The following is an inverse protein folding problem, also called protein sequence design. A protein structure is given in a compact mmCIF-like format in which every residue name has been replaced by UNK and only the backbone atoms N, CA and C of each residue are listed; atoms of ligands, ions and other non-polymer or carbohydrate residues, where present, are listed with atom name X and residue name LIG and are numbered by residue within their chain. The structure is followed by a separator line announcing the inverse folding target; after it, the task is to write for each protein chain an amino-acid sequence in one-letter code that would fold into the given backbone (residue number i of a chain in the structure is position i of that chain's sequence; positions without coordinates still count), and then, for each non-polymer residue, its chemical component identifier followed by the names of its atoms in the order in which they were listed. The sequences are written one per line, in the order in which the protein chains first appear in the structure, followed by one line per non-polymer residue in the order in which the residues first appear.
data_IF_547630423989
#
_entry.id   IF_547630423989
#
_cell.length_a   1.000
_cell.length_b   1.000
_cell.length_c   1.000
_cell.angle_alpha   90.00
_cell.angle_beta   90.00
_cell.angle_gamma   90.00
#
_symmetry.space_group_name_H-M   'P 1'
#
loop_
_entity.id
_entity.type
_entity.pdbx_description
1 polymer ?
#
# COMPACT_ATOMS: atom_id res chain seq x y z
N UNK A 1 25.18 -48.05 -17.31
CA UNK A 1 23.35 -48.11 -17.63
C UNK A 1 23.36 -47.12 -16.65
N UNK A 2 24.00 -45.87 -16.12
CA UNK A 2 23.47 -44.69 -16.54
C UNK A 2 21.86 -44.36 -16.80
N UNK A 3 21.30 -43.65 -15.77
CA UNK A 3 21.48 -42.79 -14.87
C UNK A 3 19.97 -42.34 -14.25
N UNK A 4 19.69 -42.82 -12.83
CA UNK A 4 19.63 -41.24 -12.25
C UNK A 4 19.00 -39.96 -12.59
N UNK A 5 18.74 -40.49 -13.84
CA UNK A 5 17.81 -39.14 -14.75
C UNK A 5 16.49 -38.99 -14.32
N UNK A 6 15.57 -39.05 -13.23
CA UNK A 6 14.12 -39.69 -13.46
C UNK A 6 14.05 -38.26 -11.94
N UNK A 7 15.57 -37.73 -11.68
CA UNK A 7 14.90 -36.81 -10.48
C UNK A 7 15.21 -35.50 -10.58
N UNK A 8 15.62 -35.00 -11.80
CA UNK A 8 15.87 -33.68 -12.72
C UNK A 8 14.79 -33.02 -12.81
N UNK A 9 13.79 -33.39 -13.50
CA UNK A 9 13.00 -32.53 -13.82
C UNK A 9 11.48 -32.55 -12.84
N UNK A 10 12.01 -31.69 -11.58
CA UNK A 10 10.47 -30.91 -10.72
C UNK A 10 10.92 -29.75 -12.11
N UNK A 11 9.17 -29.97 -12.37
CA UNK A 11 8.39 -29.25 -13.37
C UNK A 11 9.25 -28.16 -13.21
N UNK A 12 10.15 -27.06 -14.02
CA UNK A 12 10.40 -25.64 -14.43
C UNK A 12 9.45 -25.00 -14.00
N UNK A 13 9.32 -24.11 -12.66
CA UNK A 13 8.33 -23.56 -12.70
C UNK A 13 8.04 -22.17 -13.65
N UNK A 14 7.50 -22.29 -14.42
CA UNK A 14 7.27 -21.39 -15.22
C UNK A 14 6.87 -20.26 -14.87
N UNK A 15 7.86 -18.88 -14.65
CA UNK A 15 7.54 -17.49 -14.00
C UNK A 15 7.22 -17.26 -15.40
N UNK A 16 5.74 -15.82 -15.13
CA UNK A 16 4.86 -15.36 -15.73
C UNK A 16 5.69 -14.35 -16.46
N UNK A 17 5.45 -14.47 -17.73
CA UNK A 17 5.94 -13.51 -18.44
C UNK A 17 6.17 -11.53 -17.79
N UNK A 18 4.97 -11.22 -17.35
CA UNK A 18 5.36 -9.82 -16.89
C UNK A 18 5.64 -9.80 -15.62
N UNK A 19 5.71 -10.73 -14.84
CA UNK A 19 7.01 -11.09 -13.40
C UNK A 19 8.45 -10.85 -13.73
N UNK A 20 8.76 -11.37 -15.24
CA UNK A 20 9.72 -11.21 -15.56
C UNK A 20 10.39 -9.95 -16.19
N UNK A 21 9.27 -9.10 -16.88
CA UNK A 21 9.73 -8.33 -17.03
C UNK A 21 9.46 -6.69 -16.23
N UNK A 22 9.04 -7.56 -14.88
CA UNK A 22 9.21 -6.27 -13.81
C UNK A 22 10.29 -6.78 -13.02
N UNK A 23 11.17 -7.89 -13.30
CA UNK A 23 12.50 -8.08 -12.83
C UNK A 23 12.32 -9.01 -11.26
N UNK A 24 10.95 -9.21 -11.15
CA UNK A 24 10.24 -10.00 -9.88
C UNK A 24 10.83 -11.25 -9.95
N UNK A 25 11.19 -11.94 -10.43
CA UNK A 25 11.79 -13.46 -10.69
C UNK A 25 12.31 -14.02 -9.81
N UNK A 26 13.52 -14.07 -8.95
CA UNK A 26 13.52 -14.51 -7.52
C UNK A 26 12.76 -14.37 -6.98
N UNK A 27 12.30 -13.22 -6.33
CA UNK A 27 11.11 -13.20 -5.54
C UNK A 27 9.85 -14.01 -5.96
N UNK A 28 8.89 -14.31 -7.07
CA UNK A 28 8.27 -14.95 -7.93
C UNK A 28 8.73 -16.94 -7.08
N UNK A 29 9.79 -17.03 -7.48
CA UNK A 29 10.25 -18.22 -7.13
C UNK A 29 10.41 -18.83 -5.94
N UNK A 30 10.52 -17.50 -5.10
CA UNK A 30 10.63 -17.56 -3.29
C UNK A 30 9.33 -17.57 -2.95
N UNK A 31 8.25 -17.34 -3.42
CA UNK A 31 6.72 -17.58 -3.07
C UNK A 31 6.41 -19.07 -3.24
N UNK A 32 5.42 -19.15 -1.69
CA UNK A 32 4.99 -20.16 -1.67
C UNK A 32 4.60 -20.88 -3.04
N UNK A 33 3.55 -22.37 -3.55
CA UNK A 33 2.72 -22.43 -4.33
C UNK A 33 1.01 -21.52 -3.74
N UNK A 34 0.81 -21.56 -2.62
CA UNK A 34 -0.41 -20.87 -2.38
C UNK A 34 -0.01 -19.47 -2.49
N UNK A 35 0.55 -18.70 -2.46
CA UNK A 35 1.20 -17.30 -2.75
C UNK A 35 1.53 -17.10 -3.92
N UNK A 36 1.62 -18.36 -4.84
CA UNK A 36 1.86 -17.32 -6.25
C UNK A 36 0.50 -18.02 -6.88
N UNK A 37 -0.81 -18.76 -6.19
CA UNK A 37 -1.69 -18.38 -6.63
C UNK A 37 -2.77 -17.61 -6.31
N UNK A 38 -2.26 -16.69 -5.16
CA UNK A 38 -3.15 -16.03 -4.91
C UNK A 38 -2.56 -14.51 -5.45
N UNK A 39 -1.44 -14.32 -6.05
CA UNK A 39 -0.67 -13.48 -6.95
C UNK A 39 -1.43 -13.92 -8.14
N UNK A 40 -1.94 -15.24 -8.35
CA UNK A 40 -2.50 -15.46 -9.73
C UNK A 40 -3.91 -15.12 -9.84
N UNK A 41 -4.41 -14.66 -8.65
CA UNK A 41 -5.85 -14.61 -8.34
C UNK A 41 -6.42 -13.00 -8.41
N UNK A 42 -4.94 -12.37 -7.51
CA UNK A 42 -5.25 -10.83 -7.06
C UNK A 42 -4.23 -9.80 -8.02
N UNK A 43 -4.06 -10.21 -9.31
CA UNK A 43 -3.23 -9.50 -10.66
C UNK A 43 -4.57 -9.61 -11.72
N UNK A 44 -5.61 -9.36 -11.13
CA UNK A 44 -6.96 -9.37 -11.94
C UNK A 44 -7.04 -7.79 -12.42
N UNK A 45 -7.70 -7.23 -13.58
CA UNK A 45 -7.30 -5.68 -13.79
C UNK A 45 -8.43 -5.41 -13.25
N UNK A 46 -8.14 -4.12 -12.83
CA UNK A 46 -9.21 -2.72 -12.30
C UNK A 46 -9.72 -2.17 -14.27
N UNK A 47 -11.68 -2.00 -14.19
CA UNK A 47 -11.63 -1.78 -15.07
C UNK A 47 -12.97 -2.20 -15.43
N UNK A 48 -14.35 -1.63 -16.32
CA UNK A 48 -15.68 -2.27 -16.53
C UNK A 48 -15.42 -2.80 -17.59
N UNK A 49 -15.27 -4.29 -17.37
CA UNK A 49 -15.63 -5.23 -18.58
C UNK A 49 -14.50 -6.08 -18.88
N UNK A 50 -14.23 -7.01 -18.01
CA UNK A 50 -13.88 -8.46 -18.77
C UNK A 50 -12.70 -9.11 -17.75
N UNK A 51 -13.04 -10.14 -17.20
CA UNK A 51 -12.03 -11.26 -16.29
C UNK A 51 -10.70 -12.03 -17.45
N UNK A 52 -10.09 -10.69 -17.85
CA UNK A 52 -8.18 -10.94 -18.21
C UNK A 52 -7.33 -10.95 -16.76
N UNK A 53 -6.36 -11.68 -16.34
CA UNK A 53 -5.53 -11.75 -15.39
C UNK A 53 -4.50 -11.27 -16.29
N UNK A 54 -4.17 -10.95 -15.79
CA UNK A 54 -2.40 -9.83 -16.22
C UNK A 54 -1.51 -10.55 -16.56
N UNK A 55 -1.36 -11.80 -15.28
CA UNK A 55 -0.18 -12.59 -15.35
C UNK A 55 -0.21 -13.86 -16.49
N UNK A 56 -1.90 -13.87 -16.94
CA UNK A 56 -1.60 -15.11 -18.09
C UNK A 56 -1.30 -14.33 -19.21
N UNK A 57 -0.88 -13.09 -19.53
CA UNK A 57 -0.85 -12.45 -20.72
C UNK A 57 0.79 -12.57 -21.13
N UNK A 58 0.81 -13.05 -22.69
CA UNK A 58 2.49 -12.94 -23.17
C UNK A 58 2.46 -11.70 -22.98
N UNK A 59 3.66 -10.89 -22.23
CA UNK A 59 4.30 -9.94 -22.06
C UNK A 59 5.70 -9.70 -22.24
N UNK A 60 6.31 -8.60 -23.53
CA UNK A 60 7.87 -8.61 -23.50
C UNK A 60 8.08 -7.30 -22.86
N UNK A 61 7.45 -6.08 -22.27
CA UNK A 61 7.79 -5.21 -21.72
C UNK A 61 6.38 -4.88 -21.01
N UNK A 62 6.97 -3.67 -20.12
CA UNK A 62 5.99 -2.94 -19.19
C UNK A 62 6.60 -1.86 -18.68
N UNK A 63 5.50 -0.94 -18.99
CA UNK A 63 6.53 0.45 -18.11
C UNK A 63 5.97 0.75 -16.81
N UNK A 64 5.01 -0.03 -15.84
CA UNK A 64 4.26 -0.20 -15.10
C UNK A 64 6.16 -0.70 -14.07
N UNK A 65 5.95 -0.30 -12.97
CA UNK A 65 7.17 -0.82 -12.14
C UNK A 65 6.71 -2.08 -11.24
N UNK A 66 7.85 -2.53 -10.53
CA UNK A 66 7.34 -3.36 -9.78
C UNK A 66 6.54 -2.90 -8.07
N UNK A 67 7.28 -1.89 -7.89
CA UNK A 67 6.10 -1.48 -6.35
C UNK A 67 4.83 -1.10 -7.46
N UNK A 68 4.84 -0.60 -8.42
CA UNK A 68 3.41 -0.21 -8.49
C UNK A 68 2.42 -1.42 -9.18
N UNK A 69 2.97 -2.63 -9.45
CA UNK A 69 2.41 -3.67 -9.91
C UNK A 69 2.23 -4.16 -8.48
N UNK A 70 2.86 -4.15 -7.44
CA UNK A 70 3.07 -5.16 -6.50
C UNK A 70 1.27 -4.16 -5.49
N UNK A 71 1.73 -2.98 -5.46
CA UNK A 71 0.63 -2.12 -4.80
C UNK A 71 -0.87 -2.69 -5.28
N UNK A 72 -0.61 -2.41 -7.00
CA UNK A 72 -2.42 -2.97 -7.38
C UNK A 72 -2.69 -4.02 -7.10
N UNK A 73 -1.57 -5.36 -6.82
CA UNK A 73 -2.05 -6.56 -6.01
C UNK A 73 -2.93 -6.49 -4.77
N UNK A 74 -2.05 -5.97 -4.32
CA UNK A 74 -2.63 -5.50 -2.65
C UNK A 74 -3.64 -5.17 -2.38
N UNK A 75 -3.95 -4.31 -3.39
CA UNK A 75 -5.33 -2.91 -3.65
C UNK A 75 -6.34 -4.24 -3.65
N UNK A 76 -5.89 -4.77 -4.69
CA UNK A 76 -7.20 -6.19 -5.37
C UNK A 76 -6.85 -6.95 -4.19
N UNK A 77 -6.29 -7.54 -3.42
CA UNK A 77 -6.63 -8.30 -2.43
C UNK A 77 -7.28 -8.05 -0.77
N UNK A 78 -6.83 -7.07 -0.48
CA UNK A 78 -7.62 -5.84 0.45
C UNK A 78 -8.93 -5.82 -0.24
N UNK A 79 -9.44 -5.87 -1.06
CA UNK A 79 -10.74 -5.37 -1.43
C UNK A 79 -11.35 -7.19 -1.25
N UNK A 80 -10.93 -8.04 -1.80
CA UNK A 80 -11.24 -9.17 -1.53
C UNK A 80 -11.50 -9.89 -0.22
N UNK A 81 -10.81 -8.81 0.66
CA UNK A 81 -10.13 -9.46 2.30
C UNK A 81 -9.30 -10.16 2.58
N UNK A 82 -8.38 -10.30 1.63
CA UNK A 82 -7.25 -11.12 1.89
C UNK A 82 -6.43 -10.38 2.55
N UNK A 83 -6.16 -10.34 4.01
CA UNK A 83 -5.48 -9.40 4.27
C UNK A 83 -3.97 -9.66 4.47
N UNK A 84 -4.12 -10.95 5.04
CA UNK A 84 -2.63 -11.43 5.26
C UNK A 84 -1.59 -11.58 3.57
N UNK A 85 -2.10 -11.75 2.92
CA UNK A 85 -1.48 -12.01 1.22
C UNK A 85 -1.55 -10.36 1.00
N UNK A 86 -2.46 -9.57 1.42
CA UNK A 86 -2.19 -8.27 1.22
C UNK A 86 -1.33 -7.14 1.72
N UNK A 87 -0.85 -7.82 2.72
CA UNK A 87 0.32 -7.20 3.92
C UNK A 87 1.86 -7.77 3.15
N UNK A 88 1.70 -8.75 2.91
CA UNK A 88 2.96 -9.54 2.51
C UNK A 88 3.07 -8.97 1.10
N UNK A 89 2.56 -8.36 -0.06
CA UNK A 89 2.46 -7.73 -1.16
C UNK A 89 3.15 -6.62 -1.01
N UNK A 90 2.18 -5.99 0.02
CA UNK A 90 2.66 -4.25 -0.18
C UNK A 90 4.02 -4.05 0.39
N UNK A 91 4.12 -5.16 1.72
CA UNK A 91 5.69 -4.78 2.13
C UNK A 91 6.64 -5.05 1.02
N UNK A 92 6.28 -6.46 0.23
CA UNK A 92 7.08 -6.67 -0.80
C UNK A 92 7.59 -5.50 -2.01
N UNK A 93 6.31 -4.41 -2.09
CA UNK A 93 6.04 -3.30 -2.68
C UNK A 93 6.77 -2.39 -2.62
N UNK A 94 7.66 -2.31 -0.98
CA UNK A 94 8.67 -1.50 -0.53
C UNK A 94 10.05 -2.01 -0.83
N UNK A 95 9.74 -3.36 -0.50
CA UNK A 95 11.51 -3.45 -0.96
C UNK A 95 12.10 -3.19 -2.57
N UNK A 96 10.92 -2.79 -3.42
CA UNK A 96 11.22 -3.16 -4.91
C UNK A 96 10.85 -1.51 -5.26
N UNK A 97 11.38 -0.63 -4.23
CA UNK A 97 10.96 1.38 -4.26
C UNK A 97 11.50 1.61 -5.84
N UNK A 98 10.67 2.50 -6.87
CA UNK A 98 10.66 2.60 -7.84
C UNK A 98 11.91 4.43 -8.09
N UNK A 99 11.87 4.86 -6.35
CA UNK A 99 12.21 6.23 -6.22
C UNK A 99 11.35 7.23 -6.64
N UNK A 100 10.26 6.80 -6.77
CA UNK A 100 8.96 7.92 -6.92
C UNK A 100 8.42 7.84 -6.05
N UNK A 101 8.20 9.34 -5.34
CA UNK A 101 7.34 9.69 -3.79
C UNK A 101 6.15 9.35 -4.18
N UNK A 102 5.38 9.40 -5.32
CA UNK A 102 4.16 9.10 -5.66
C UNK A 102 3.84 7.80 -5.58
N UNK A 103 4.27 6.93 -6.36
CA UNK A 103 4.25 5.26 -6.07
C UNK A 103 4.74 4.98 -4.57
N UNK A 104 5.72 5.73 -4.00
CA UNK A 104 5.53 5.19 -2.59
C UNK A 104 4.47 5.48 -1.11
N UNK A 105 3.83 6.66 -1.49
CA UNK A 105 2.90 7.59 -0.99
C UNK A 105 1.57 6.77 -1.26
N UNK A 106 1.47 6.07 -2.84
CA UNK A 106 0.31 5.25 -3.04
C UNK A 106 0.18 4.13 -2.17
N UNK A 107 1.61 3.13 -2.23
CA UNK A 107 1.51 2.57 -1.23
C UNK A 107 2.01 2.33 0.04
N UNK A 108 1.98 3.15 0.65
CA UNK A 108 1.97 3.60 2.08
C UNK A 108 0.52 4.23 2.84
N UNK A 109 -0.12 4.76 2.05
CA UNK A 109 -1.92 5.13 2.06
C UNK A 109 -2.86 3.37 1.69
N UNK A 110 -2.00 2.55 0.81
CA UNK A 110 -3.00 1.57 1.11
C UNK A 110 -2.42 0.50 2.05
N UNK A 111 -1.39 0.62 2.63
CA UNK A 111 -0.87 -0.33 4.22
C UNK A 111 -1.86 0.61 5.26
N UNK A 112 -2.15 1.76 5.17
CA UNK A 112 -2.90 2.63 6.23
C UNK A 112 -3.92 2.25 6.07
N UNK A 113 -4.58 1.54 5.00
CA UNK A 113 -6.06 1.21 4.66
C UNK A 113 -6.42 0.22 4.71
N UNK A 114 -5.43 -0.65 5.04
CA UNK A 114 -5.52 -2.34 5.14
C UNK A 114 -5.45 -2.55 7.48
N UNK A 115 -3.95 -1.72 7.30
CA UNK A 115 -4.55 -1.69 8.89
C UNK A 115 -5.08 -0.92 9.83
N UNK A 116 -5.63 0.11 9.42
CA UNK A 116 -6.90 0.47 10.03
C UNK A 116 -7.78 -0.52 9.81
N UNK A 117 -8.03 -0.89 8.62
CA UNK A 117 -9.48 -1.71 8.81
C UNK A 117 -9.01 -3.08 9.81
N UNK A 118 -7.62 -3.62 10.05
CA UNK A 118 -7.51 -4.67 11.09
C UNK A 118 -7.74 -4.11 12.27
N UNK A 119 -7.73 -2.83 12.34
CA UNK A 119 -7.35 -2.23 13.82
C UNK A 119 -8.00 -2.96 14.84
N UNK A 120 -8.84 -3.68 14.71
CA UNK A 120 -9.81 -4.12 15.86
C UNK A 120 -9.53 -6.02 15.89
N UNK A 121 -8.74 -6.57 14.46
CA UNK A 121 -8.52 -8.12 14.63
C UNK A 121 -7.06 -8.42 14.82
N UNK A 122 -6.10 -7.60 14.45
CA UNK A 122 -4.82 -7.78 14.51
C UNK A 122 -3.81 -6.72 15.59
N UNK A 123 -2.86 -7.50 16.27
CA UNK A 123 -2.62 -7.06 17.67
C UNK A 123 -1.82 -6.00 17.23
N UNK A 124 -1.43 -5.43 16.45
CA UNK A 124 -0.01 -4.49 15.78
C UNK A 124 -0.90 -3.37 14.78
N UNK A 125 -1.97 -3.62 14.20
CA UNK A 125 -2.43 -2.80 13.23
C UNK A 125 -2.61 -1.19 13.45
N UNK A 126 -2.82 -1.23 14.79
CA UNK A 126 -3.09 0.67 15.14
C UNK A 126 -1.44 1.02 14.76
N UNK A 127 -0.56 0.40 15.88
CA UNK A 127 1.02 1.06 15.55
C UNK A 127 1.68 0.61 14.18
N UNK A 128 1.62 -0.29 13.23
CA UNK A 128 1.58 -0.18 12.14
C UNK A 128 0.77 1.04 11.32
N UNK A 129 -0.23 1.17 11.82
CA UNK A 129 -0.94 1.99 10.99
C UNK A 129 -0.19 3.63 11.30
N UNK A 130 -0.25 4.09 12.16
CA UNK A 130 0.82 5.11 12.89
C UNK A 130 1.97 5.45 12.64
N UNK A 131 2.88 4.21 12.51
CA UNK A 131 4.36 4.45 11.46
C UNK A 131 4.21 4.46 10.25
N UNK A 132 3.02 3.78 9.10
CA UNK A 132 3.28 4.04 7.68
C UNK A 132 2.20 5.60 7.60
N UNK A 133 1.27 6.27 8.38
CA UNK A 133 0.98 7.31 8.28
C UNK A 133 2.45 8.24 8.35
N UNK A 134 2.74 8.20 9.46
CA UNK A 134 4.17 8.77 9.58
C UNK A 134 5.16 9.08 8.10
N UNK A 135 5.57 7.65 8.03
CA UNK A 135 6.29 7.69 6.81
C UNK A 135 5.76 8.63 5.89
N UNK A 136 4.54 8.74 5.75
CA UNK A 136 3.89 8.87 4.43
C UNK A 136 3.93 10.63 4.57
N UNK A 137 3.63 11.22 6.09
CA UNK A 137 3.93 12.58 5.88
C UNK A 137 5.31 12.82 6.22
N UNK A 138 6.20 12.21 6.24
CA UNK A 138 7.78 12.91 5.94
C UNK A 138 8.00 12.98 4.49
N UNK A 139 7.26 12.43 3.67
CA UNK A 139 7.79 12.07 2.35
C UNK A 139 6.74 13.45 1.82
N UNK A 140 5.63 14.31 2.25
CA UNK A 140 4.45 14.68 1.61
C UNK A 140 5.13 15.68 0.85
N UNK A 141 6.19 16.62 1.18
CA UNK A 141 6.29 17.53 0.38
C UNK A 141 7.67 17.12 -0.94
N UNK A 142 7.90 16.13 -0.53
CA UNK A 142 8.44 15.44 -2.30
C UNK A 142 7.54 15.01 -3.07
N UNK A 143 6.16 14.11 -2.42
CA UNK A 143 5.38 13.60 -3.44
C UNK A 143 4.67 14.71 -4.05
N UNK A 144 3.76 16.17 -3.50
CA UNK A 144 3.37 17.12 -3.29
C UNK A 144 4.22 17.79 -5.01
N UNK A 145 5.92 17.68 -4.32
CA UNK A 145 6.50 18.71 -5.86
C UNK A 145 6.62 17.72 -7.27
N UNK A 146 6.54 15.94 -6.49
CA UNK A 146 6.21 15.26 -7.66
C UNK A 146 4.98 15.41 -8.32
N UNK A 147 3.96 15.51 -7.81
CA UNK A 147 2.77 15.38 -7.90
C UNK A 147 2.33 16.61 -8.95
N UNK A 148 2.81 17.65 -8.62
CA UNK A 148 2.82 18.78 -9.60
C UNK A 148 1.49 19.90 -8.90
N UNK A 149 0.59 19.28 -8.26
CA UNK A 149 -0.28 20.33 -7.12
C UNK A 149 -0.31 19.09 -5.76
N UNK A 150 -1.46 20.23 -4.76
CA UNK A 150 -1.48 19.76 -3.48
C UNK A 150 -2.63 18.88 -3.63
N UNK A 151 -2.20 17.37 -3.66
CA UNK A 151 -3.44 16.34 -3.48
C UNK A 151 -4.21 16.21 -1.95
N UNK A 152 -4.77 15.53 -2.08
CA UNK A 152 -5.55 15.22 -1.00
C UNK A 152 -4.55 14.12 -0.48
N UNK A 153 -4.13 14.35 1.19
CA UNK A 153 -3.13 13.55 1.65
C UNK A 153 -3.83 12.85 2.75
N UNK A 154 -4.34 11.42 2.48
CA UNK A 154 -5.08 10.67 3.79
C UNK A 154 -4.36 10.49 5.06
N UNK A 155 -3.17 10.62 5.13
CA UNK A 155 -2.67 10.17 6.77
C UNK A 155 -2.29 11.09 7.66
N UNK A 156 -2.52 12.56 7.02
CA UNK A 156 -2.48 13.35 8.01
C UNK A 156 -3.73 13.39 9.29
N UNK A 157 -4.87 13.09 8.12
CA UNK A 157 -6.29 12.63 8.81
C UNK A 157 -6.32 11.49 9.62
N UNK A 158 -6.05 10.33 8.93
CA UNK A 158 -5.87 8.78 9.51
C UNK A 158 -5.10 9.20 10.79
N UNK A 159 -3.74 9.69 11.35
CA UNK A 159 -3.15 10.09 11.87
C UNK A 159 -3.89 10.65 13.29
N UNK A 160 -4.66 12.05 13.02
CA UNK A 160 -4.94 12.74 13.84
C UNK A 160 -6.25 12.48 14.01
N UNK A 161 -6.96 11.51 13.60
CA UNK A 161 -8.36 10.74 14.23
C UNK A 161 -7.73 9.46 15.34
N UNK A 162 -6.42 8.37 15.12
CA UNK A 162 -5.91 8.01 16.05
C UNK A 162 -5.55 8.46 17.39
N UNK A 163 -4.61 9.38 17.12
CA UNK A 163 -4.04 10.61 18.33
C UNK A 163 -5.74 10.96 19.10
N UNK A 164 -6.99 11.83 18.42
CA UNK A 164 -7.82 11.90 19.11
C UNK A 164 -8.32 11.12 19.99
N UNK A 165 -8.48 9.47 19.29
CA UNK A 165 -8.95 8.68 19.77
C UNK A 165 -8.58 7.41 21.26
N UNK A 166 -7.01 8.09 21.50
CA UNK A 166 -6.01 7.56 21.89
C UNK A 166 -6.00 8.59 23.38
N UNK A 167 -7.16 10.03 22.88
CA UNK A 167 -6.58 10.71 23.98
C UNK A 167 -5.73 12.17 24.35
N UNK A 168 -4.49 11.58 23.22
CA UNK A 168 -3.49 12.82 22.85
C UNK A 168 -3.69 13.77 21.91
N UNK A 169 -4.91 14.61 22.31
CA UNK A 169 -4.93 15.83 21.37
C UNK A 169 -4.16 16.85 21.06
N UNK A 170 -2.89 17.15 21.99
CA UNK A 170 -1.73 17.39 21.86
C UNK A 170 -1.16 17.61 20.49
N UNK A 171 -0.97 16.09 20.00
CA UNK A 171 -0.40 15.25 18.89
C UNK A 171 -1.45 15.10 17.69
N UNK A 172 -2.52 15.25 17.99
CA UNK A 172 -3.29 15.28 16.78
C UNK A 172 -3.91 16.95 16.46
N UNK A 173 -3.53 17.89 17.10
CA UNK A 173 -3.25 18.98 16.87
C UNK A 173 -2.18 19.35 15.55
N UNK A 174 -1.48 18.94 16.59
CA UNK A 174 0.17 18.92 15.47
C UNK A 174 -0.14 18.31 14.40
N UNK A 175 -0.27 17.36 14.14
CA UNK A 175 -0.70 16.80 13.17
C UNK A 175 -1.65 17.41 11.63
N UNK A 176 -2.34 18.69 12.52
CA UNK A 176 -3.57 19.43 11.65
C UNK A 176 -2.85 20.30 11.41
N UNK A 177 -1.92 20.65 11.88
CA UNK A 177 -0.95 21.99 11.63
C UNK A 177 -0.24 22.22 10.70
N UNK A 178 0.51 20.76 10.50
CA UNK A 178 1.45 19.96 9.55
C UNK A 178 0.87 20.27 8.41
N UNK A 179 -0.50 19.71 8.29
CA UNK A 179 -0.72 19.26 7.22
C UNK A 179 -1.82 20.77 6.18
N UNK A 180 -1.94 21.50 7.58
CA UNK A 180 -2.38 23.11 6.85
C UNK A 180 -1.45 23.74 6.15
N UNK A 181 0.12 23.41 6.83
CA UNK A 181 1.82 24.07 6.11
C UNK A 181 1.48 22.88 4.78
N UNK A 182 1.70 21.71 4.60
CA UNK A 182 1.36 21.46 3.38
C UNK A 182 0.04 22.10 2.60
N UNK A 183 -0.83 22.50 2.92
CA UNK A 183 -2.13 22.82 2.17
C UNK A 183 -2.98 22.07 1.69
N UNK A 184 -2.89 20.39 2.05
CA UNK A 184 -4.04 19.37 1.92
C UNK A 184 -5.05 19.72 2.39
N UNK A 185 -6.07 18.91 2.47
CA UNK A 185 -7.38 19.23 3.25
C UNK A 185 -7.56 17.48 3.71
N UNK A 186 -8.75 17.63 5.00
CA UNK A 186 -9.14 16.48 5.51
C UNK A 186 -10.68 15.85 4.61
N UNK A 187 -11.00 16.99 3.64
CA UNK A 187 -12.16 16.42 3.21
C UNK A 187 -13.47 16.62 3.34
N UNK A 188 -13.82 17.33 4.73
CA UNK A 188 -14.38 18.07 4.89
C UNK A 188 -15.01 19.20 4.62
N UNK A 189 -16.05 19.77 4.87
CA UNK A 189 -16.27 21.22 4.50
C UNK A 189 -15.61 22.44 5.27
N UNK A 190 -15.09 21.87 6.84
CA UNK A 190 -14.35 22.28 7.45
C UNK A 190 -12.73 22.38 7.58
N UNK A 191 -12.17 21.06 6.95
CA UNK A 191 -11.03 20.99 6.54
C UNK A 191 -10.42 20.12 8.31
N UNK A 192 -8.87 20.61 8.13
CA UNK A 192 -8.09 20.50 9.65
C UNK A 192 -8.42 21.33 10.23
N UNK A 193 -8.73 22.79 9.67
CA UNK A 193 -9.15 23.64 10.56
C UNK A 193 -10.26 23.64 11.52
N UNK A 194 -11.30 23.42 11.08
CA UNK A 194 -12.74 22.47 11.61
C UNK A 194 -12.37 21.36 12.90
N UNK A 195 -10.97 20.67 12.39
CA UNK A 195 -10.99 19.72 12.96
C UNK A 195 -9.96 20.12 14.49
N UNK A 196 -9.09 21.02 13.96
CA UNK A 196 -8.33 22.02 15.54
C UNK A 196 -9.44 22.42 15.99
N UNK A 197 -10.64 22.93 15.97
CA UNK A 197 -11.62 23.51 16.89
C UNK A 197 -12.50 22.89 17.64
N UNK A 198 -12.70 21.49 17.15
CA UNK A 198 -13.42 20.15 18.15
C UNK A 198 -12.21 19.61 18.62
N UNK A 199 -10.86 19.57 18.36
CA UNK A 199 -10.41 18.85 19.21
C UNK A 199 -9.91 19.86 20.55
N UNK A 200 -9.55 21.39 20.73
CA UNK A 200 -9.45 22.26 21.42
C UNK A 200 -10.68 22.24 22.43
N UNK A 201 -12.09 22.31 21.80
CA UNK A 201 -13.21 21.95 22.59
C UNK A 201 -13.07 20.73 23.21
N UNK A 202 -12.77 19.64 23.11
CA UNK A 202 -12.00 18.64 23.85
C UNK A 202 -11.04 18.69 24.98
N UNK A 203 -10.20 19.13 24.87
CA UNK A 203 -8.89 19.55 25.80
C UNK A 203 -9.95 20.55 26.82
N UNK A 204 -11.19 21.13 26.70
CA UNK A 204 -11.50 21.95 27.75
C UNK A 204 -12.28 21.68 28.37
N UNK A 205 -12.61 20.37 28.19
CA UNK A 205 -13.85 19.30 29.50
C UNK A 205 -12.79 18.52 30.31
#
# INVERSE_FOLDING_TARGET
MFDRITELFGSEQTVPDLIAALDLRDWYLDLSTEQRQKLHQHSTRFGTGGESNSLGRNVTATSQTAQEYLKGVGSTAISENDYVFAEMVLLSALEFEDGSATSTHFTYTTLIDLYYKQRDDWENAIENCIEYCRKDIAIADEFVDEFGDVPRIPSFKRLAIIYQKQGNHEAALDICDQALEIGTTDGTKGGFEGRKDRLRMKMRD
#
